data_IF_706370574546
#
_entry.id   IF_706370574546
#
_cell.length_a   1.000
_cell.length_b   1.000
_cell.length_c   1.000
_cell.angle_alpha   90.00
_cell.angle_beta   90.00
_cell.angle_gamma   90.00
#
_symmetry.space_group_name_H-M   'P 1'
#
loop_
_entity.id
_entity.type
_entity.pdbx_description
1 polymer ?
#
# COMPACT_ATOMS: atom_id res chain seq x y z
N UNK A 1 -6.76 1.49 12.73
CA UNK A 1 -7.57 2.98 12.58
C UNK A 1 -7.24 2.87 10.84
N UNK A 2 -7.65 3.87 9.84
CA UNK A 2 -7.45 4.55 8.47
C UNK A 2 -5.99 3.93 7.82
N UNK A 3 -4.94 4.13 8.67
CA UNK A 3 -3.53 3.59 8.56
C UNK A 3 -2.92 2.64 9.19
N UNK A 4 -3.67 1.49 9.55
CA UNK A 4 -3.54 0.18 10.15
C UNK A 4 -3.40 -0.86 8.99
N UNK A 5 -2.22 -1.61 8.69
CA UNK A 5 -2.57 -2.61 8.18
C UNK A 5 -2.85 -4.02 8.83
N UNK A 6 -3.73 -4.88 7.71
CA UNK A 6 -4.55 -6.23 8.39
C UNK A 6 -3.96 -6.94 6.99
N UNK A 7 -3.40 -7.76 7.35
CA UNK A 7 -2.35 -9.18 6.77
C UNK A 7 -2.10 -8.22 5.26
N UNK A 8 -1.07 -7.66 5.14
CA UNK A 8 -0.36 -7.09 3.71
C UNK A 8 0.43 -8.25 2.68
N UNK A 9 -0.16 -8.58 1.89
CA UNK A 9 0.17 -9.76 1.21
C UNK A 9 1.35 -9.59 0.17
N UNK A 10 1.56 -8.38 -0.68
CA UNK A 10 2.12 -8.06 -1.61
C UNK A 10 2.56 -6.47 -1.83
N UNK A 11 3.75 -6.23 -2.09
CA UNK A 11 3.93 -4.68 -2.20
C UNK A 11 4.54 -4.67 -3.90
N UNK A 12 4.78 -3.51 -4.69
CA UNK A 12 4.74 -3.07 -5.59
C UNK A 12 5.05 -1.58 -5.71
N UNK A 13 6.32 -1.47 -6.50
CA UNK A 13 6.72 0.61 -6.86
C UNK A 13 6.62 0.38 -8.84
N UNK A 14 5.83 1.77 -8.84
CA UNK A 14 5.92 2.14 -10.09
C UNK A 14 7.29 2.83 -10.58
N UNK A 15 6.90 3.24 -11.90
CA UNK A 15 8.02 3.88 -12.23
C UNK A 15 8.23 5.40 -11.65
N UNK A 16 7.15 6.01 -11.55
CA UNK A 16 7.03 7.88 -10.70
C UNK A 16 7.01 7.16 -9.02
N UNK A 17 7.40 5.87 -8.36
CA UNK A 17 8.30 5.91 -7.23
C UNK A 17 7.03 5.44 -5.82
N UNK A 18 5.40 5.66 -6.90
CA UNK A 18 4.24 5.13 -5.72
C UNK A 18 4.63 3.64 -4.89
N UNK A 19 3.96 3.74 -3.78
CA UNK A 19 4.15 2.21 -3.41
C UNK A 19 3.07 1.83 -3.15
N UNK A 20 2.31 0.75 -4.06
CA UNK A 20 1.12 0.11 -4.04
C UNK A 20 1.12 -1.35 -2.95
N UNK A 21 0.24 -1.15 -1.89
CA UNK A 21 0.35 -2.51 -0.60
C UNK A 21 -1.21 -2.97 -0.85
N UNK A 22 -0.96 -4.64 -0.94
CA UNK A 22 -2.38 -5.71 -1.10
C UNK A 22 -2.46 -5.75 0.81
N UNK A 23 -3.53 -4.78 1.12
CA UNK A 23 -3.93 -5.07 2.39
C UNK A 23 -5.31 -6.17 2.59
N UNK A 24 -4.69 -7.34 2.89
CA UNK A 24 -5.94 -8.57 2.29
C UNK A 24 -6.80 -8.57 3.35
N UNK A 25 -6.55 -8.12 4.60
CA UNK A 25 -7.52 -8.72 5.86
C UNK A 25 -8.57 -7.36 6.14
N UNK A 26 -8.11 -6.04 5.14
CA UNK A 26 -8.83 -4.72 5.19
C UNK A 26 -9.58 -4.85 3.72
N UNK A 27 -9.52 -5.95 2.69
CA UNK A 27 -9.47 -6.25 1.74
C UNK A 27 -9.64 -4.34 0.81
N UNK A 28 -8.71 -3.74 1.13
CA UNK A 28 -8.20 -2.73 -0.05
C UNK A 28 -6.71 -2.58 -0.65
N UNK A 29 -6.34 -1.49 -1.31
CA UNK A 29 -4.96 -1.57 -2.16
C UNK A 29 -5.26 -0.13 -1.20
N UNK A 30 -3.75 -0.11 -0.57
CA UNK A 30 -3.04 1.19 -0.16
C UNK A 30 -2.00 1.61 -1.52
N UNK A 31 -2.53 3.25 -1.67
CA UNK A 31 -1.02 3.69 -2.33
C UNK A 31 -0.36 5.01 -1.94
N UNK A 32 1.10 5.00 -1.70
CA UNK A 32 1.63 5.68 -1.21
C UNK A 32 2.33 6.58 -1.82
N UNK A 33 2.39 8.22 -1.99
CA UNK A 33 3.08 8.85 -2.59
C UNK A 33 4.60 8.89 -1.88
N UNK A 34 5.35 9.28 -2.74
CA UNK A 34 7.05 9.61 -2.42
C UNK A 34 6.55 11.05 -1.80
N UNK A 35 7.52 11.34 -0.94
CA UNK A 35 7.45 12.59 -0.29
C UNK A 35 8.42 13.22 -0.71
N UNK A 36 8.64 14.37 -1.33
CA UNK A 36 9.54 15.35 -2.06
C UNK A 36 10.57 15.98 -0.44
#
# INVERSE_FOLDING_TARGET
>A
GDGEFSQPQGLAIDSDGDVYVSDQGNHRILVFKPTV
#
